data_IF_959965755982
#
_entry.id   IF_959965755982
#
_cell.length_a   1.000
_cell.length_b   1.000
_cell.length_c   1.000
_cell.angle_alpha   90.00
_cell.angle_beta   90.00
_cell.angle_gamma   90.00
#
_symmetry.space_group_name_H-M   'P 1'
#
loop_
_entity.id
_entity.type
_entity.pdbx_description
1 polymer ?
#
# COMPACT_ATOMS: atom_id res chain seq x y z
N UNK A 1 -6.90 4.20 -60.40
CA UNK A 1 -7.12 4.80 -58.98
C UNK A 1 -7.23 4.14 -57.82
N UNK A 2 -5.88 3.60 -57.00
CA UNK A 2 -5.50 4.21 -55.61
C UNK A 2 -6.71 4.22 -54.75
N UNK A 3 -6.60 3.48 -53.72
CA UNK A 3 -5.96 3.66 -52.65
C UNK A 3 -5.21 2.20 -51.86
N UNK A 4 -3.93 1.92 -51.74
CA UNK A 4 -3.00 1.80 -50.95
C UNK A 4 -3.25 1.91 -49.35
N UNK A 5 -3.12 1.22 -48.52
CA UNK A 5 -2.71 0.74 -46.95
C UNK A 5 -2.52 -0.60 -46.70
N UNK A 6 -1.21 -1.44 -46.24
CA UNK A 6 -0.75 -1.29 -45.71
C UNK A 6 -1.20 -2.03 -43.89
N UNK A 7 -0.98 -3.48 -43.88
CA UNK A 7 -0.33 -4.16 -43.29
C UNK A 7 0.41 -3.42 -42.32
N UNK A 8 -0.30 -3.30 -41.46
CA UNK A 8 0.23 -3.15 -39.92
C UNK A 8 -0.42 -3.66 -39.09
N UNK A 9 -0.31 -5.30 -38.68
CA UNK A 9 0.66 -5.82 -38.23
C UNK A 9 1.64 -5.21 -36.79
N UNK A 10 0.64 -4.22 -36.10
CA UNK A 10 0.92 -4.15 -35.00
C UNK A 10 -0.63 -4.49 -34.10
N UNK A 11 -1.12 -5.54 -33.61
CA UNK A 11 -0.76 -6.15 -32.23
C UNK A 11 -0.72 -4.44 -31.29
N UNK A 12 -1.60 -3.78 -31.58
CA UNK A 12 -1.73 -3.16 -29.87
C UNK A 12 -2.43 -4.58 -28.51
N UNK A 13 -1.20 -4.92 -28.40
CA UNK A 13 -1.04 -5.58 -27.20
C UNK A 13 -1.37 -4.45 -26.25
N UNK A 14 -2.42 -4.07 -26.60
CA UNK A 14 -3.19 -3.41 -25.15
C UNK A 14 -2.50 -4.35 -23.78
N UNK A 15 -1.41 -4.10 -23.48
CA UNK A 15 -0.53 -4.92 -22.30
C UNK A 15 -1.27 -4.01 -21.20
N UNK A 16 -2.42 -3.83 -20.89
CA UNK A 16 -2.92 -3.40 -19.73
C UNK A 16 -1.59 -4.03 -18.76
N UNK A 17 -0.92 -2.79 -18.54
CA UNK A 17 0.24 -3.64 -17.39
C UNK A 17 -0.25 -3.46 -16.13
N UNK A 18 -0.84 -4.64 -15.77
CA UNK A 18 -1.14 -5.10 -14.57
C UNK A 18 0.07 -4.69 -13.98
N UNK A 19 0.54 -3.99 -12.83
CA UNK A 19 1.09 -4.20 -12.06
C UNK A 19 1.23 -5.19 -11.42
N UNK A 20 1.50 -6.91 -11.63
CA UNK A 20 1.51 -7.86 -10.34
C UNK A 20 2.46 -8.04 -10.09
N UNK A 21 2.64 -7.71 -8.55
CA UNK A 21 2.85 -7.82 -7.43
C UNK A 21 3.29 -8.89 -7.06
N UNK A 22 4.57 -9.89 -6.96
CA UNK A 22 4.68 -11.23 -6.20
C UNK A 22 3.83 -11.31 -4.52
N UNK A 23 4.03 -10.28 -4.07
CA UNK A 23 3.68 -10.19 -2.59
C UNK A 23 3.08 -9.19 -2.50
N UNK A 24 1.83 -8.80 -1.84
CA UNK A 24 1.36 -7.28 -1.48
C UNK A 24 0.69 -7.92 0.28
N UNK A 25 0.76 -6.82 0.82
CA UNK A 25 1.06 -6.80 2.34
C UNK A 25 0.18 -5.58 2.65
N UNK A 26 -0.72 -6.25 3.79
CA UNK A 26 -1.53 -5.13 4.53
C UNK A 26 -1.82 -5.60 6.07
N UNK A 27 -1.98 -4.41 7.04
CA UNK A 27 -1.53 -4.42 8.10
C UNK A 27 -3.72 -4.69 8.93
N UNK A 28 -3.65 -5.26 10.04
CA UNK A 28 -4.99 -5.18 10.33
C UNK A 28 -4.66 -5.73 12.07
N UNK A 29 -4.73 -4.40 12.63
CA UNK A 29 -4.39 -4.18 14.18
C UNK A 29 -2.79 -3.90 14.11
N UNK A 30 -2.55 -5.64 14.72
CA UNK A 30 -1.06 -6.30 15.19
C UNK A 30 -0.44 -7.82 13.98
N UNK A 31 -1.43 -7.73 13.14
CA UNK A 31 -1.39 -8.91 12.16
C UNK A 31 -0.74 -8.13 11.03
N UNK A 32 0.30 -8.74 10.81
CA UNK A 32 0.94 -8.39 9.09
C UNK A 32 0.49 -9.35 8.17
N UNK A 33 -0.56 -9.13 7.28
CA UNK A 33 -1.07 -10.04 6.30
C UNK A 33 -0.54 -9.94 5.01
N UNK A 34 -0.31 -10.73 4.46
CA UNK A 34 -0.08 -11.14 3.29
C UNK A 34 -1.03 -11.97 1.60
N UNK A 35 -1.03 -11.32 0.68
CA UNK A 35 -1.40 -12.15 -0.26
C UNK A 35 -0.31 -12.34 -1.59
N UNK A 36 0.10 -13.22 -1.82
CA UNK A 36 0.87 -13.48 -2.48
C UNK A 36 0.61 -14.97 -3.78
N UNK A 37 1.27 -14.34 -4.88
CA UNK A 37 1.90 -15.24 -5.91
C UNK A 37 2.17 -16.53 -6.33
N UNK A 38 3.25 -16.22 -5.42
CA UNK A 38 4.31 -17.07 -5.18
C UNK A 38 4.71 -17.37 -4.16
N UNK A 39 5.84 -18.61 -3.56
CA UNK A 39 5.95 -19.26 -2.87
C UNK A 39 6.95 -18.34 -1.65
N UNK A 40 6.65 -17.92 -1.01
CA UNK A 40 7.99 -16.91 0.04
C UNK A 40 8.63 -18.19 0.81
N UNK A 41 10.07 -17.90 0.36
CA UNK A 41 11.34 -18.89 1.19
C UNK A 41 11.63 -18.17 2.19
N UNK A 42 12.08 -16.43 2.24
CA UNK A 42 12.52 -15.95 3.37
C UNK A 42 11.70 -14.50 2.87
N UNK A 43 11.23 -13.72 4.68
CA UNK A 43 11.77 -12.34 4.29
C UNK A 43 12.12 -11.25 6.09
N UNK A 44 12.46 -10.32 5.59
CA UNK A 44 13.16 -9.37 6.18
C UNK A 44 12.13 -7.75 6.00
N UNK A 45 11.65 -7.28 7.14
CA UNK A 45 11.54 -5.81 6.67
C UNK A 45 12.50 -4.91 7.98
N UNK A 46 11.81 -3.31 8.22
CA UNK A 46 12.55 -2.69 8.97
C UNK A 46 11.66 -1.81 9.68
N UNK A 47 12.23 -1.65 11.21
CA UNK A 47 10.77 -0.80 11.22
C UNK A 47 11.35 0.54 12.24
N UNK A 48 11.23 1.66 12.80
CA UNK A 48 11.61 2.64 13.53
C UNK A 48 11.44 2.37 14.87
N UNK A 49 11.28 0.88 15.69
CA UNK A 49 11.05 0.43 16.92
C UNK A 49 9.49 0.17 17.59
N UNK A 50 8.54 0.74 16.62
CA UNK A 50 7.20 0.02 16.62
C UNK A 50 7.18 -1.30 17.20
N UNK A 51 8.00 -2.45 16.71
CA UNK A 51 8.23 -3.69 16.98
C UNK A 51 8.67 -4.04 18.14
N UNK A 52 8.52 -4.81 19.42
CA UNK A 52 8.76 -5.52 20.75
C UNK A 52 9.03 -6.43 20.23
N UNK A 53 7.94 -7.42 19.44
CA UNK A 53 8.12 -9.16 19.15
C UNK A 53 7.56 -9.31 17.78
N UNK A 54 7.55 -10.25 17.54
CA UNK A 54 6.88 -10.78 16.10
C UNK A 54 7.39 -12.44 16.12
N UNK A 55 5.92 -12.88 16.16
CA UNK A 55 6.03 -14.32 16.42
C UNK A 55 4.38 -15.22 15.60
N UNK A 56 4.14 -16.48 15.47
CA UNK A 56 3.09 -16.83 14.93
C UNK A 56 2.56 -16.65 13.09
N UNK A 57 1.52 -16.30 12.81
CA UNK A 57 1.22 -16.65 11.41
C UNK A 57 1.54 -17.90 10.76
N UNK A 58 1.52 -17.59 9.42
CA UNK A 58 1.77 -18.59 8.38
C UNK A 58 3.41 -19.32 8.54
N UNK A 59 4.32 -17.80 8.89
CA UNK A 59 5.81 -18.09 8.79
C UNK A 59 6.28 -18.76 10.25
N UNK A 60 5.34 -18.77 11.65
CA UNK A 60 5.70 -20.00 12.49
C UNK A 60 4.73 -21.48 12.50
N UNK A 61 3.84 -21.19 11.47
CA UNK A 61 2.80 -22.69 11.18
C UNK A 61 3.70 -23.25 9.83
N UNK A 62 4.69 -22.63 8.96
CA UNK A 62 5.51 -23.22 8.32
C UNK A 62 6.76 -23.71 8.78
N UNK A 63 7.03 -23.60 10.14
CA UNK A 63 8.29 -23.83 11.04
C UNK A 63 9.56 -22.42 10.51
N UNK A 64 9.26 -21.26 10.19
CA UNK A 64 10.52 -20.19 10.04
C UNK A 64 10.80 -20.24 11.73
N UNK A 65 11.96 -19.42 11.60
CA UNK A 65 12.65 -18.92 12.42
C UNK A 65 12.39 -17.56 12.21
N UNK A 66 11.34 -16.77 12.96
CA UNK A 66 11.35 -15.52 13.48
C UNK A 66 12.15 -14.81 14.35
N UNK A 67 13.07 -14.00 13.57
CA UNK A 67 13.44 -12.93 15.48
C UNK A 67 13.23 -11.17 14.64
N UNK A 68 12.88 -10.70 15.74
CA UNK A 68 12.93 -9.71 15.89
C UNK A 68 13.94 -8.49 16.47
N UNK A 69 14.74 -7.55 16.10
CA UNK A 69 15.36 -6.43 16.64
C UNK A 69 14.56 -5.70 17.10
N UNK A 70 15.72 -4.33 17.99
CA UNK A 70 15.24 -2.82 17.68
C UNK A 70 14.93 -2.04 16.50
N UNK A 71 15.14 -2.83 15.58
CA UNK A 71 15.03 -1.89 13.70
C UNK A 71 14.45 -2.80 12.65
N UNK A 72 14.60 -4.00 13.10
CA UNK A 72 14.43 -5.27 11.96
C UNK A 72 13.50 -6.06 12.20
N UNK A 73 12.58 -7.21 11.46
CA UNK A 73 12.24 -8.20 11.68
C UNK A 73 12.62 -9.27 11.13
N UNK A 74 12.68 -10.48 10.99
CA UNK A 74 13.72 -11.24 9.97
C UNK A 74 12.81 -12.91 9.94
N UNK A 75 12.42 -13.74 9.40
CA UNK A 75 12.04 -14.39 9.45
C UNK A 75 12.29 -15.55 8.22
N UNK A 76 13.03 -16.61 8.21
CA UNK A 76 13.82 -17.60 7.31
C UNK A 76 13.20 -19.27 7.69
N UNK A 77 13.03 -20.30 6.51
CA UNK A 77 13.40 -21.82 7.14
C UNK A 77 14.79 -22.40 7.18
N UNK A 78 15.38 -23.07 8.13
CA UNK A 78 16.80 -23.82 8.31
C UNK A 78 16.81 -25.23 7.52
N UNK A 79 14.94 -25.58 6.89
CA UNK A 79 15.22 -26.90 6.33
C UNK A 79 14.27 -26.87 5.28
N UNK A 80 14.78 -25.31 4.42
CA UNK A 80 13.60 -24.72 3.25
C UNK A 80 12.57 -24.93 2.73
N UNK A 81 11.80 -24.56 4.14
CA UNK A 81 9.83 -24.93 3.98
C UNK A 81 10.14 -23.42 3.46
N UNK A 82 8.90 -23.39 2.83
CA UNK A 82 8.03 -21.75 2.15
C UNK A 82 7.00 -21.53 2.69
N UNK A 83 6.78 -20.63 3.03
CA UNK A 83 5.49 -19.85 3.09
C UNK A 83 4.22 -20.44 1.33
N UNK A 84 3.56 -21.30 1.49
CA UNK A 84 3.12 -21.55 -0.07
C UNK A 84 2.59 -20.02 -0.48
N UNK A 85 2.13 -19.76 -1.88
CA UNK A 85 1.77 -18.66 -2.76
C UNK A 85 0.05 -18.57 -2.03
N UNK A 86 -0.57 -18.01 -1.91
CA UNK A 86 -1.78 -17.73 -1.32
C UNK A 86 -2.12 -16.41 -0.35
N UNK A 87 -3.06 -16.27 0.48
CA UNK A 87 -3.69 -15.26 1.65
C UNK A 87 -3.45 -15.31 2.69
N UNK A 88 -3.61 -14.96 3.83
CA UNK A 88 -3.09 -15.42 4.87
C UNK A 88 -2.53 -14.49 5.99
N UNK A 89 -2.24 -14.66 7.37
CA UNK A 89 -1.67 -13.94 8.72
C UNK A 89 0.12 -14.00 8.25
N UNK A 90 0.67 -13.40 7.27
CA UNK A 90 2.32 -13.90 7.56
C UNK A 90 2.74 -13.96 9.07
N UNK A 91 2.70 -12.79 9.88
CA UNK A 91 3.34 -12.79 11.30
C UNK A 91 2.19 -12.06 12.24
N UNK A 92 2.58 -12.28 13.21
CA UNK A 92 1.91 -11.80 14.79
C UNK A 92 2.97 -10.59 15.29
N UNK A 93 2.71 -9.01 15.01
CA UNK A 93 3.60 -8.23 15.36
C UNK A 93 3.00 -7.77 17.22
N UNK A 94 4.39 -7.92 17.94
CA UNK A 94 3.52 -6.71 19.29
C UNK A 94 4.29 -5.67 19.57
N UNK A 95 3.73 -4.44 19.47
CA UNK A 95 3.93 -2.85 20.15
C UNK A 95 2.88 -2.18 19.24
N UNK A 96 3.32 -1.10 19.34
CA UNK A 96 2.35 0.05 18.78
C UNK A 96 2.78 0.40 16.98
N UNK A 97 2.04 -0.50 16.54
CA UNK A 97 2.43 -0.74 15.02
C UNK A 97 1.21 0.15 14.14
N UNK A 98 2.45 0.52 13.25
CA UNK A 98 1.82 1.30 12.08
C UNK A 98 2.22 0.96 10.88
N UNK A 99 1.12 1.40 9.75
CA UNK A 99 1.84 1.20 8.51
C UNK A 99 2.98 1.99 7.86
N UNK A 100 3.21 3.03 8.67
CA UNK A 100 4.64 4.52 8.68
C UNK A 100 5.62 3.90 9.23
N UNK A 101 5.03 2.86 10.24
CA UNK A 101 6.25 2.26 11.41
C UNK A 101 7.29 1.18 10.47
N UNK A 102 6.84 0.74 9.32
CA UNK A 102 7.04 -0.83 8.77
C UNK A 102 7.87 -0.48 7.56
N UNK A 103 9.12 -0.63 7.00
CA UNK A 103 9.44 -0.14 5.56
C UNK A 103 10.69 -1.32 5.33
N UNK A 104 11.62 -1.12 3.81
CA UNK A 104 12.31 -1.80 3.74
C UNK A 104 11.84 -3.23 3.74
N UNK A 105 10.91 -3.41 3.07
CA UNK A 105 10.55 -4.83 2.51
C UNK A 105 11.52 -5.95 1.61
N UNK A 106 12.08 -7.12 1.93
CA UNK A 106 12.72 -8.19 1.48
C UNK A 106 12.69 -9.18 1.25
N UNK A 107 11.88 -9.83 0.58
CA UNK A 107 11.12 -11.48 0.10
C UNK A 107 11.79 -11.23 -0.99
N UNK A 108 12.32 -13.21 -0.49
CA UNK A 108 12.75 -14.06 -1.85
C UNK A 108 11.97 -15.43 -1.24
N UNK A 109 12.26 -15.84 -2.92
CA UNK A 109 11.72 -17.48 -3.13
C UNK A 109 12.50 -18.37 -2.24
N UNK A 110 12.31 -19.98 -2.72
CA UNK A 110 13.11 -20.76 -1.99
C UNK A 110 14.62 -20.64 -2.52
N UNK A 111 14.99 -20.62 -3.64
CA UNK A 111 15.97 -20.42 -4.61
C UNK A 111 16.62 -18.88 -4.13
N UNK A 112 16.27 -18.41 -3.30
CA UNK A 112 16.62 -16.86 -3.19
C UNK A 112 16.64 -15.88 -4.17
N UNK A 113 16.14 -16.27 -5.10
CA UNK A 113 15.58 -14.45 -5.71
C UNK A 113 14.48 -13.87 -5.29
N UNK A 114 14.67 -12.73 -5.17
CA UNK A 114 14.06 -11.52 -4.84
C UNK A 114 12.44 -11.99 -5.27
N UNK A 115 11.55 -11.43 -4.30
CA UNK A 115 10.16 -11.22 -4.52
C UNK A 115 9.65 -9.76 -4.59
N UNK A 116 9.26 -9.25 -5.52
CA UNK A 116 8.37 -7.82 -5.70
C UNK A 116 7.36 -7.68 -4.68
N UNK A 117 7.57 -6.46 -3.75
CA UNK A 117 6.43 -6.33 -2.46
C UNK A 117 6.03 -4.99 -2.85
N UNK A 118 4.49 -5.20 -2.68
CA UNK A 118 3.88 -4.00 -2.61
C UNK A 118 2.94 -4.21 -1.15
N UNK A 119 3.00 -2.52 -0.32
CA UNK A 119 2.13 -2.32 0.85
C UNK A 119 0.97 -1.97 0.14
N UNK A 120 -0.60 -2.55 0.33
CA UNK A 120 -1.57 -1.79 0.24
C UNK A 120 -1.65 -0.79 1.25
N UNK A 121 -1.37 0.46 0.71
CA UNK A 121 -2.07 1.71 1.21
C UNK A 121 -3.46 0.85 1.40
N UNK A 122 -3.80 1.68 2.86
CA UNK A 122 -5.44 1.89 2.73
C UNK A 122 -5.85 3.13 2.00
N UNK A 123 -6.41 2.87 1.16
CA UNK A 123 -7.40 3.29 0.27
C UNK A 123 -8.27 4.07 1.22
N UNK A 124 -8.25 5.12 1.97
CA UNK A 124 -8.98 6.21 2.21
C UNK A 124 -9.77 6.62 1.07
N UNK A 125 -10.78 5.48 1.23
CA UNK A 125 -11.65 6.37 0.20
C UNK A 125 -12.01 7.57 0.92
N UNK A 126 -11.12 8.33 0.34
CA UNK A 126 -11.88 9.46 0.76
C UNK A 126 -12.78 9.90 -0.26
N UNK A 127 -14.08 9.19 -0.46
CA UNK A 127 -15.50 9.96 -0.62
C UNK A 127 -15.55 11.62 -0.55
N UNK A 128 -14.26 12.40 -0.40
CA UNK A 128 -14.05 13.44 -0.78
C UNK A 128 -14.07 13.33 -2.18
N UNK A 129 -14.96 12.99 -3.30
CA UNK A 129 -15.55 14.17 -3.90
C UNK A 129 -15.30 15.93 -3.64
N UNK A 130 -14.01 16.42 -4.13
CA UNK A 130 -13.38 17.55 -3.39
C UNK A 130 -14.77 18.56 -4.24
N UNK A 131 -15.38 18.32 -3.84
CA UNK A 131 -16.72 19.55 -4.08
C UNK A 131 -16.95 20.00 -2.79
N UNK A 132 -16.05 21.90 -2.53
CA UNK A 132 -16.37 22.75 -1.38
C UNK A 132 -17.63 22.56 -1.65
N UNK A 133 -18.35 21.90 0.10
CA UNK A 133 -19.83 21.91 -0.09
C UNK A 133 -19.89 23.39 0.48
N UNK A 134 -20.53 24.71 -0.19
CA UNK A 134 -21.39 25.68 0.04
C UNK A 134 -22.90 24.50 0.48
N UNK A 135 -23.19 24.60 1.81
CA UNK A 135 -24.69 24.08 2.15
C UNK A 135 -25.66 24.83 1.53
N UNK A 136 -26.58 23.81 1.31
CA UNK A 136 -27.38 24.73 0.31
C UNK A 136 -28.32 25.51 1.24
N UNK A 137 -28.36 27.22 0.52
CA UNK A 137 -29.00 28.40 1.48
C UNK A 137 -27.74 29.37 1.48
N UNK A 138 -26.43 28.72 1.32
CA UNK A 138 -25.24 29.94 1.63
C UNK A 138 -24.94 30.77 0.56
N UNK A 139 -24.67 31.79 0.52
CA UNK A 139 -25.09 32.63 -0.52
C UNK A 139 -23.15 32.88 -0.75
N UNK A 140 -22.28 32.69 0.05
CA UNK A 140 -20.88 32.96 0.17
C UNK A 140 -20.27 32.05 1.14
N UNK A 141 -19.27 31.22 0.32
CA UNK A 141 -18.19 30.53 0.95
C UNK A 141 -17.08 30.77 1.21
N UNK A 142 -16.14 30.73 2.27
CA UNK A 142 -14.70 31.01 2.17
C UNK A 142 -13.94 29.61 2.20
N UNK A 143 -13.04 29.55 1.92
CA UNK A 143 -12.22 28.58 2.05
C UNK A 143 -10.50 28.84 2.32
N UNK A 144 -9.77 28.22 2.75
CA UNK A 144 -8.46 28.13 3.11
C UNK A 144 -7.33 26.80 2.80
N UNK A 145 -6.47 27.42 1.40
CA UNK A 145 -5.57 26.55 0.96
C UNK A 145 -4.31 27.29 1.27
N UNK A 146 -4.09 26.89 2.23
CA UNK A 146 -2.28 27.01 2.95
C UNK A 146 -2.58 28.35 3.75
N UNK A 147 -1.94 29.93 2.81
CA UNK A 147 -1.75 30.90 3.09
C UNK A 147 -2.97 31.82 2.19
N UNK A 148 -3.83 31.37 1.27
CA UNK A 148 -4.22 31.74 0.53
C UNK A 148 -6.10 31.79 0.71
N UNK A 149 -6.84 32.69 0.45
CA UNK A 149 -8.52 33.00 0.97
C UNK A 149 -9.00 32.46 -0.09
N UNK A 150 -9.59 31.35 -0.43
CA UNK A 150 -10.31 31.29 -1.44
C UNK A 150 -12.17 31.05 -1.47
N UNK A 151 -12.69 31.69 -2.42
CA UNK A 151 -14.21 31.67 -1.94
C UNK A 151 -15.02 31.96 -3.11
N UNK A 152 -16.07 30.96 -3.05
CA UNK A 152 -17.12 30.79 -3.96
C UNK A 152 -18.32 31.18 -3.52
N UNK A 153 -19.48 32.13 -4.52
CA UNK A 153 -20.16 32.46 -4.41
C UNK A 153 -21.91 32.61 -5.42
N UNK A 154 -23.08 32.41 -4.72
CA UNK A 154 -24.10 32.60 -5.92
C UNK A 154 -24.05 34.25 -6.27
N UNK A 155 -23.98 35.09 -5.58
CA UNK A 155 -23.94 36.56 -5.64
C UNK A 155 -23.20 37.75 -5.55
N UNK A 156 -22.99 38.73 -6.17
CA UNK A 156 -22.17 39.49 -6.10
C UNK A 156 -21.55 40.06 -4.79
N UNK A 157 -20.58 40.14 -4.49
CA UNK A 157 -19.59 40.75 -3.67
C UNK A 157 -19.30 41.86 -3.37
N UNK A 158 -20.21 42.72 -2.50
CA UNK A 158 -19.90 44.19 -2.44
C UNK A 158 -18.58 44.67 -1.63
N UNK A 159 -17.74 43.26 -0.96
CA UNK A 159 -16.76 43.96 -0.38
C UNK A 159 -16.13 43.25 1.11
N UNK A 160 -15.17 42.83 1.45
CA UNK A 160 -14.55 42.63 2.40
C UNK A 160 -14.40 43.52 3.47
N UNK A 161 -14.54 43.55 4.83
CA UNK A 161 -14.21 44.16 5.89
C UNK A 161 -13.62 43.66 6.89
N UNK A 162 -12.28 44.02 7.10
CA UNK A 162 -11.64 43.05 8.23
C UNK A 162 -11.42 44.30 9.57
N UNK A 163 -11.62 44.36 10.37
CA UNK A 163 -11.83 45.06 12.01
C UNK A 163 -10.13 44.62 12.42
#
# INVERSE_FOLDING_TARGET
>A
MFKKSILFLQFILLFTFTFSQDVVLSLDGTSLNYSSSEDIGGFQFSHNGCVTNASGGDAASNGFAISSSGTAVIAFSFTGAVIPAGEGILVELTGDISQDCLFDYVFSDAGGNGLDVLFEEASSDDGADEESFCPDGTQVCLSLDGTSLNYSSSEDIGGFQFS
#
